data_IF_388633200962
#
_entry.id   IF_388633200962
#
_cell.length_a   1.000
_cell.length_b   1.000
_cell.length_c   1.000
_cell.angle_alpha   90.00
_cell.angle_beta   90.00
_cell.angle_gamma   90.00
#
_symmetry.space_group_name_H-M   'P 1'
#
loop_
_entity.id
_entity.type
_entity.pdbx_description
1 polymer ?
#
# COMPACT_ATOMS: atom_id res chain seq x y z
N UNK A 1 -12.49 5.24 18.27
CA UNK A 1 -13.09 4.41 16.74
C UNK A 1 -12.59 3.37 16.64
N UNK A 2 -12.49 2.23 16.67
CA UNK A 2 -12.04 0.75 16.58
C UNK A 2 -11.84 0.97 14.80
N UNK A 3 -10.75 1.52 14.20
CA UNK A 3 -10.42 0.93 12.69
C UNK A 3 -9.99 -0.27 12.31
N UNK A 4 -10.66 -1.13 12.49
CA UNK A 4 -10.50 -2.52 12.40
C UNK A 4 -10.55 -2.98 10.53
N UNK A 5 -10.12 -2.03 9.80
CA UNK A 5 -10.04 -2.47 8.53
C UNK A 5 -9.42 -3.89 8.49
N UNK A 6 -10.06 -4.39 7.61
CA UNK A 6 -9.70 -6.11 7.21
C UNK A 6 -9.88 -5.78 5.60
N UNK A 7 -9.13 -6.41 4.79
CA UNK A 7 -8.86 -6.88 3.38
C UNK A 7 -9.50 -8.15 3.30
N UNK A 8 -11.22 -8.25 3.52
CA UNK A 8 -11.97 -8.79 3.25
C UNK A 8 -12.21 -9.08 2.04
N UNK A 9 -12.34 -8.37 0.68
CA UNK A 9 -12.57 -8.00 -0.51
C UNK A 9 -11.57 -8.48 -1.27
N UNK A 10 -10.07 -8.52 -0.72
CA UNK A 10 -9.02 -9.06 -1.28
C UNK A 10 -8.60 -10.59 -1.26
N UNK A 11 -8.87 -11.71 -2.17
CA UNK A 11 -8.53 -12.77 -2.35
C UNK A 11 -7.10 -13.21 -2.01
N UNK A 12 -7.19 -14.37 -2.20
CA UNK A 12 -5.65 -15.13 -1.97
C UNK A 12 -4.87 -14.46 -1.20
N UNK A 13 -5.01 -13.57 -0.35
CA UNK A 13 -3.76 -12.85 0.15
C UNK A 13 -3.30 -13.41 1.89
N UNK A 14 -1.63 -13.10 1.67
CA UNK A 14 -0.94 -13.77 2.93
C UNK A 14 -0.61 -12.79 4.04
N UNK A 15 -1.38 -13.09 5.24
CA UNK A 15 -1.16 -12.25 6.32
C UNK A 15 0.64 -11.87 6.37
N UNK A 16 0.86 -10.46 6.41
CA UNK A 16 2.23 -9.93 7.24
C UNK A 16 1.97 -9.92 8.59
N UNK A 17 2.86 -10.86 9.37
CA UNK A 17 2.96 -10.35 10.73
C UNK A 17 3.79 -10.39 11.64
N UNK A 18 3.75 -9.55 12.77
CA UNK A 18 5.02 -9.51 13.95
C UNK A 18 5.82 -8.13 13.65
N UNK A 19 7.18 -8.53 13.74
CA UNK A 19 7.84 -7.36 13.70
C UNK A 19 8.05 -6.88 11.95
N UNK A 20 7.82 -8.01 11.25
CA UNK A 20 8.49 -8.11 9.56
C UNK A 20 7.12 -7.22 9.22
N UNK A 21 6.09 -7.19 9.55
CA UNK A 21 4.91 -6.17 8.93
C UNK A 21 5.52 -4.11 9.35
N UNK A 22 5.56 -4.18 10.81
CA UNK A 22 6.38 -2.79 10.55
C UNK A 22 7.24 -2.24 10.33
N UNK A 23 8.52 -3.24 9.84
CA UNK A 23 9.78 -2.51 9.18
C UNK A 23 9.56 -2.77 7.44
N UNK A 24 8.47 -3.89 6.88
CA UNK A 24 7.99 -3.40 5.55
C UNK A 24 7.15 -2.28 5.44
N UNK A 25 6.23 -1.87 6.50
CA UNK A 25 5.66 -0.45 6.18
C UNK A 25 6.23 0.53 6.20
N UNK A 26 7.63 0.62 7.07
CA UNK A 26 8.39 1.82 7.61
C UNK A 26 9.27 1.89 6.33
N UNK A 27 9.76 0.72 5.61
CA UNK A 27 10.16 1.00 4.57
C UNK A 27 9.73 1.79 3.08
N UNK A 28 8.34 1.24 3.35
CA UNK A 28 7.70 1.63 2.57
C UNK A 28 7.27 3.20 2.46
N UNK A 29 6.95 3.30 3.72
CA UNK A 29 6.75 4.87 4.08
C UNK A 29 7.61 5.63 3.69
N UNK A 30 8.93 5.14 4.01
CA UNK A 30 9.93 6.63 3.95
C UNK A 30 10.15 6.31 2.59
N UNK A 31 10.29 5.56 1.66
CA UNK A 31 10.14 6.27 0.37
C UNK A 31 8.98 6.98 -0.07
N UNK A 32 7.87 7.25 0.69
CA UNK A 32 6.87 7.82 0.09
C UNK A 32 7.38 9.62 1.59
N UNK A 33 8.13 8.95 1.99
CA UNK A 33 8.51 10.66 2.73
C UNK A 33 9.77 11.44 2.07
N UNK A 34 10.90 10.34 1.33
CA UNK A 34 11.75 11.15 1.35
C UNK A 34 12.04 10.81 -0.27
N UNK A 35 11.63 9.92 -0.74
CA UNK A 35 11.73 9.69 -2.65
C UNK A 35 11.04 10.82 -2.80
N UNK A 36 11.32 10.95 -4.20
CA UNK A 36 10.84 12.20 -5.34
C UNK A 36 9.46 11.54 -5.64
N UNK A 37 8.13 12.39 -5.81
CA UNK A 37 7.06 11.49 -6.76
C UNK A 37 7.29 11.99 -8.50
N UNK A 38 7.56 10.81 -8.65
CA UNK A 38 7.72 10.86 -9.85
C UNK A 38 6.57 10.51 -11.01
N UNK A 39 5.56 10.38 -10.42
CA UNK A 39 4.23 10.42 -10.89
C UNK A 39 2.92 11.06 -10.23
N UNK A 40 1.90 11.05 -10.87
CA UNK A 40 0.67 11.28 -10.01
C UNK A 40 -0.78 11.33 -11.51
N UNK A 41 -1.56 10.26 -11.08
CA UNK A 41 -2.96 9.98 -11.73
C UNK A 41 -3.84 9.81 -11.35
N UNK A 42 -5.01 10.80 -11.97
CA UNK A 42 -6.30 10.11 -11.28
C UNK A 42 -6.73 8.62 -12.21
N UNK A 43 -5.99 8.18 -13.13
CA UNK A 43 -6.57 7.02 -13.75
C UNK A 43 -6.28 5.35 -13.22
N UNK A 44 -7.06 4.56 -12.91
CA UNK A 44 -6.67 3.45 -13.00
C UNK A 44 -6.24 2.53 -13.74
N UNK A 45 -6.89 3.02 -14.72
CA UNK A 45 -6.15 2.13 -15.67
C UNK A 45 -4.76 2.54 -15.94
N UNK A 46 -3.97 3.78 -15.83
CA UNK A 46 -2.87 4.16 -15.46
C UNK A 46 -1.94 3.32 -14.15
N UNK A 47 -2.58 2.97 -13.29
CA UNK A 47 -2.14 2.33 -12.43
C UNK A 47 -2.00 1.04 -12.28
N UNK A 48 -2.96 0.49 -12.95
CA UNK A 48 -2.74 -0.90 -13.21
C UNK A 48 -1.39 -1.60 -14.47
N UNK A 49 -1.43 -0.42 -15.47
CA UNK A 49 -0.33 -0.36 -16.21
C UNK A 49 1.23 0.03 -15.64
N UNK A 50 1.15 0.22 -14.75
CA UNK A 50 2.91 0.84 -13.99
C UNK A 50 3.01 -0.46 -13.09
N UNK A 51 1.91 -1.24 -12.47
CA UNK A 51 1.77 -2.11 -11.63
C UNK A 51 2.85 -3.67 -12.51
N UNK A 52 3.98 -3.39 -12.97
CA UNK A 52 4.45 -4.51 -13.63
C UNK A 52 5.18 -5.93 -13.36
N UNK A 53 4.91 -6.41 -11.64
CA UNK A 53 5.26 -7.27 -10.73
C UNK A 53 4.18 -8.41 -10.80
N UNK A 54 4.00 -9.20 -10.43
CA UNK A 54 3.20 -10.08 -10.30
C UNK A 54 2.49 -10.49 -8.97
N UNK A 55 3.55 -9.92 -7.70
CA UNK A 55 2.82 -10.03 -6.39
C UNK A 55 3.51 -8.43 -5.93
N UNK A 56 2.67 -8.06 -4.87
CA UNK A 56 2.66 -6.52 -4.11
C UNK A 56 2.58 -7.01 -2.67
N UNK A 57 3.27 -6.28 -1.81
CA UNK A 57 2.51 -5.56 -0.42
C UNK A 57 1.59 -4.65 -0.62
N UNK A 58 0.43 -5.00 -0.37
CA UNK A 58 -0.07 -3.97 0.10
C UNK A 58 -0.55 -3.67 2.15
N UNK A 59 -0.71 -2.40 1.86
CA UNK A 59 -0.52 -1.68 3.45
C UNK A 59 -1.31 -1.15 3.79
N UNK A 60 -3.12 -0.99 4.34
CA UNK A 60 -3.33 -0.20 5.08
C UNK A 60 -2.81 1.19 5.73
N UNK A 61 -2.58 2.36 5.18
CA UNK A 61 -2.22 3.24 5.37
C UNK A 61 -2.45 3.96 7.26
N UNK A 62 -2.17 2.96 7.97
CA UNK A 62 -3.19 3.53 9.49
C UNK A 62 -1.66 3.45 10.59
N UNK A 63 -1.50 5.00 10.68
CA UNK A 63 0.11 5.25 11.94
C UNK A 63 -0.92 5.33 13.07
N UNK A 64 -0.41 4.79 14.18
CA UNK A 64 -0.84 5.65 15.85
C UNK A 64 0.34 5.52 16.51
N UNK A 65 0.73 6.82 17.23
CA UNK A 65 1.24 7.48 18.19
C UNK A 65 1.24 7.14 19.28
N UNK A 66 2.49 6.39 20.17
CA UNK A 66 2.80 6.39 21.61
C UNK A 66 4.00 6.69 22.08
N UNK A 67 3.61 7.97 22.66
CA UNK A 67 4.22 9.11 22.55
C UNK A 67 4.75 9.66 21.64
N UNK A 68 6.40 9.69 21.40
CA UNK A 68 7.05 10.42 19.89
C UNK A 68 7.34 9.25 19.44
N UNK A 69 6.98 7.67 19.48
CA UNK A 69 7.39 6.87 18.75
C UNK A 69 6.17 6.17 17.71
N UNK A 70 6.25 6.26 16.72
CA UNK A 70 5.06 6.19 15.63
C UNK A 70 5.14 4.41 15.65
N UNK A 71 3.94 3.82 15.32
CA UNK A 71 3.17 2.63 15.25
C UNK A 71 2.67 2.64 14.39
N UNK A 72 2.89 1.50 13.27
CA UNK A 72 2.15 0.43 12.20
C UNK A 72 0.76 -0.25 12.79
N UNK A 73 -0.28 0.23 12.62
CA UNK A 73 -1.67 -0.02 13.20
C UNK A 73 -2.60 -0.71 12.26
N UNK A 74 -2.12 -0.41 11.11
CA UNK A 74 -2.60 -0.93 9.86
C UNK A 74 -2.26 -2.34 9.77
N UNK A 75 -3.15 -3.24 8.49
CA UNK A 75 -2.66 -4.57 8.18
C UNK A 75 -1.91 -4.25 7.41
N UNK A 76 -1.33 -5.25 6.81
CA UNK A 76 -0.08 -5.61 5.66
C UNK A 76 -0.34 -6.96 5.08
N UNK A 77 -0.49 -7.15 4.06
CA UNK A 77 -0.65 -8.31 3.03
C UNK A 77 0.01 -8.33 2.09
N UNK A 78 0.65 -9.43 1.11
CA UNK A 78 0.88 -10.14 0.30
C UNK A 78 -0.43 -10.33 -0.83
N UNK A 79 -0.56 -10.01 -2.11
CA UNK A 79 -1.27 -10.49 -2.98
C UNK A 79 -0.40 -10.41 -4.34
N UNK A 80 -1.12 -11.58 -5.07
CA UNK A 80 -1.16 -11.37 -6.42
C UNK A 80 -1.48 -10.09 -7.13
N UNK A 81 -0.80 -9.52 -8.30
CA UNK A 81 -1.65 -8.49 -9.14
C UNK A 81 -3.07 -8.38 -9.61
N UNK A 82 -3.08 -9.53 -9.54
CA UNK A 82 -4.79 -9.82 -10.47
C UNK A 82 -5.77 -9.46 -9.41
N UNK A 83 -5.47 -10.45 -8.22
CA UNK A 83 -6.60 -10.04 -7.00
C UNK A 83 -6.41 -8.62 -6.19
N UNK A 84 -5.22 -7.93 -6.40
CA UNK A 84 -4.93 -6.64 -5.57
C UNK A 84 -5.67 -5.40 -6.72
N UNK A 85 -5.54 -5.87 -8.22
CA UNK A 85 -6.47 -4.64 -9.24
C UNK A 85 -7.95 -4.47 -8.83
N UNK A 86 -8.58 -6.01 -8.87
CA UNK A 86 -9.74 -6.29 -8.79
C UNK A 86 -10.85 -5.75 -6.97
N UNK A 87 -9.44 -5.73 -6.19
CA UNK A 87 -9.79 -4.88 -5.27
C UNK A 87 -9.55 -3.58 -4.83
N UNK A 88 -9.20 -3.58 -5.55
CA UNK A 88 -8.71 -1.60 -5.71
C UNK A 88 -10.10 -1.03 -6.35
N UNK A 89 -10.16 -1.96 -7.76
CA UNK A 89 -11.14 -1.44 -8.46
C UNK A 89 -12.61 -1.33 -7.93
N UNK A 90 -12.44 -2.99 -6.83
CA UNK A 90 -14.07 -2.67 -6.18
C UNK A 90 -14.22 -1.47 -4.69
N UNK A 91 -13.04 -1.08 -4.49
CA UNK A 91 -13.30 -0.24 -3.58
C UNK A 91 -13.49 1.22 -4.23
N UNK A 92 -12.92 1.55 -5.30
CA UNK A 92 -13.29 2.74 -6.31
C UNK A 92 -14.80 2.91 -6.25
N UNK A 93 -14.98 1.52 -7.16
CA UNK A 93 -16.58 1.41 -7.22
C UNK A 93 -17.33 1.72 -6.29
N UNK A 94 -17.64 1.28 -5.06
CA UNK A 94 -18.37 1.52 -3.71
C UNK A 94 -17.60 2.65 -2.66
N UNK A 95 -16.66 3.42 -3.27
CA UNK A 95 -16.36 4.79 -2.68
C UNK A 95 -15.81 4.40 -1.09
N UNK A 96 -15.18 3.58 -0.99
CA UNK A 96 -14.48 2.75 -0.05
C UNK A 96 -13.08 2.82 -0.09
N UNK A 97 -12.29 3.62 -1.40
CA UNK A 97 -10.75 3.72 -1.16
C UNK A 97 -9.86 4.51 -0.14
N UNK A 98 -9.27 3.50 0.48
CA UNK A 98 -8.63 3.34 2.14
C UNK A 98 -7.41 4.21 1.20
N UNK A 99 -6.40 5.17 2.04
CA UNK A 99 -5.41 6.00 2.00
C UNK A 99 -4.52 3.70 2.07
N UNK A 100 -3.62 3.50 0.92
CA UNK A 100 -3.00 2.17 1.04
C UNK A 100 -1.62 2.48 0.19
N UNK A 101 -0.91 2.14 1.08
CA UNK A 101 0.96 2.28 0.09
C UNK A 101 1.24 0.53 -0.77
N UNK A 102 1.47 0.32 -1.71
CA UNK A 102 1.33 -0.79 -2.42
C UNK A 102 3.05 -0.57 -3.04
N UNK A 103 3.84 -1.80 -2.55
CA UNK A 103 5.18 -1.89 -3.28
C UNK A 103 5.12 -3.27 -3.96
N UNK A 104 5.88 -3.84 -5.28
CA UNK A 104 6.23 -4.82 -5.33
C UNK A 104 6.99 -5.23 -4.05
N UNK A 105 6.84 -6.80 -4.16
CA UNK A 105 7.72 -7.30 -3.22
C UNK A 105 9.64 -7.51 -3.11
N UNK A 106 9.41 -7.14 -2.30
CA UNK A 106 11.16 -6.97 -2.15
C UNK A 106 11.70 -7.32 -0.65
N UNK A 107 13.05 -7.45 -0.44
CA UNK A 107 13.69 -8.55 0.82
C UNK A 107 14.88 -7.46 1.24
N UNK A 108 15.08 -6.43 1.03
CA UNK A 108 15.83 -5.43 1.58
C UNK A 108 15.61 -3.94 1.67
N UNK A 109 15.81 -3.25 0.86
CA UNK A 109 14.76 -1.87 0.36
C UNK A 109 13.92 -1.77 -0.35
N UNK A 110 12.92 -1.16 -0.21
CA UNK A 110 11.41 -0.62 -0.96
C UNK A 110 12.36 0.30 -2.00
N UNK A 111 12.04 0.94 -3.26
CA UNK A 111 12.78 1.60 -3.60
C UNK A 111 11.52 2.42 -4.64
N UNK A 112 10.46 1.49 -4.61
CA UNK A 112 9.31 1.90 -6.04
C UNK A 112 7.56 2.06 -4.78
N UNK A 113 6.98 3.09 -4.91
CA UNK A 113 5.45 2.80 -4.06
C UNK A 113 4.45 3.85 -4.42
N UNK A 114 3.44 2.82 -4.67
CA UNK A 114 2.09 3.85 -4.80
C UNK A 114 1.73 3.93 -3.61
N UNK A 115 1.25 5.58 -3.40
CA UNK A 115 0.41 5.77 -2.62
C UNK A 115 -0.74 6.16 -3.06
N UNK A 116 -2.02 5.32 -2.94
CA UNK A 116 -3.21 5.58 -3.27
C UNK A 116 -3.90 6.54 -2.08
N UNK A 117 -4.91 7.31 -2.72
CA UNK A 117 -5.99 8.13 -1.67
C UNK A 117 -7.08 8.36 -2.45
N UNK A 118 -7.98 8.82 -1.55
CA UNK A 118 -8.96 9.29 -2.61
C UNK A 118 -8.91 9.99 -3.73
N UNK A 119 -7.85 10.69 -3.39
CA UNK A 119 -7.33 11.93 -4.77
C UNK A 119 -7.09 11.59 -5.87
N UNK A 120 -6.51 10.27 -5.50
CA UNK A 120 -5.72 9.72 -6.92
C UNK A 120 -4.65 9.21 -6.37
N UNK A 121 -3.38 8.58 -7.31
CA UNK A 121 -2.65 7.70 -7.45
C UNK A 121 -1.45 8.39 -7.77
N UNK A 122 -0.36 8.63 -6.38
CA UNK A 122 1.09 9.01 -6.42
C UNK A 122 2.12 7.99 -6.57
N UNK A 123 3.29 8.08 -7.37
CA UNK A 123 4.43 7.34 -7.54
C UNK A 123 5.51 8.11 -7.17
N UNK A 124 5.79 7.12 -6.17
CA UNK A 124 7.57 7.18 -5.60
C UNK A 124 8.41 6.50 -5.85
N UNK A 125 9.27 7.47 -5.96
CA UNK A 125 10.80 6.65 -6.60
C UNK A 125 12.06 7.09 -5.23
N UNK A 126 12.52 6.52 -4.78
CA UNK A 126 14.24 6.58 -4.42
C UNK A 126 15.12 6.09 -5.43
N UNK A 127 16.03 7.14 -5.33
CA UNK A 127 17.28 7.04 -6.53
C UNK A 127 17.97 5.61 -5.93
#
# INVERSE_FOLDING_TARGET
>A
MKNNYVFKNLANKEFVLGTDKQDIFFNMLDVVRKGNLTLFTQSFSDLVYLLEKDSYYIAHNLIVYKGKKAIFAGQLVRAFKAQLIDFIQHAINYDDLRPFLISSIFTQDCKRVFYLTEEGFYLYDVK
#
